data_IF_748494187430
#
_entry.id   IF_748494187430
#
_cell.length_a   1.000
_cell.length_b   1.000
_cell.length_c   1.000
_cell.angle_alpha   90.00
_cell.angle_beta   90.00
_cell.angle_gamma   90.00
#
_symmetry.space_group_name_H-M   'P 1'
#
loop_
_entity.id
_entity.type
_entity.pdbx_description
1 polymer ?
#
# COMPACT_ATOMS: atom_id res chain seq x y z
N UNK A 1 -40.03 -8.72 -72.16
CA UNK A 1 -39.59 -9.32 -70.71
C UNK A 1 -38.15 -8.51 -70.63
N UNK A 2 -37.54 -7.51 -70.04
CA UNK A 2 -36.32 -6.91 -69.53
C UNK A 2 -35.52 -7.46 -68.32
N UNK A 3 -34.52 -7.85 -68.43
CA UNK A 3 -33.28 -8.16 -67.95
C UNK A 3 -33.22 -7.27 -66.78
N UNK A 4 -33.76 -7.47 -65.48
CA UNK A 4 -33.38 -6.77 -64.42
C UNK A 4 -32.28 -6.65 -64.31
N UNK A 5 -31.21 -5.90 -64.86
CA UNK A 5 -29.48 -5.85 -64.20
C UNK A 5 -29.26 -6.35 -62.72
N UNK A 6 -28.54 -6.89 -62.70
CA UNK A 6 -28.35 -7.47 -60.94
C UNK A 6 -27.48 -6.25 -59.98
N UNK A 7 -27.18 -5.29 -60.93
CA UNK A 7 -26.73 -3.97 -60.00
C UNK A 7 -27.62 -2.99 -59.71
N UNK A 8 -29.03 -3.29 -60.07
CA UNK A 8 -30.22 -1.91 -58.86
C UNK A 8 -30.41 -2.77 -58.04
N UNK A 9 -29.73 -3.95 -57.79
CA UNK A 9 -30.34 -4.38 -56.41
C UNK A 9 -29.29 -4.35 -55.41
N UNK A 10 -28.11 -3.70 -55.48
CA UNK A 10 -27.10 -3.18 -54.78
C UNK A 10 -27.09 -1.37 -54.22
N UNK A 11 -27.82 -0.84 -54.94
CA UNK A 11 -28.24 0.88 -54.49
C UNK A 11 -28.83 1.18 -53.58
N UNK A 12 -28.39 1.26 -52.38
CA UNK A 12 -29.03 2.12 -50.96
C UNK A 12 -30.30 3.13 -51.64
N UNK A 13 -31.46 2.81 -50.91
CA UNK A 13 -32.58 3.34 -51.44
C UNK A 13 -33.35 4.09 -50.30
N UNK A 14 -33.27 5.65 -49.80
CA UNK A 14 -33.71 5.67 -48.54
C UNK A 14 -35.26 5.54 -48.11
N UNK A 15 -36.54 5.61 -49.24
CA UNK A 15 -37.32 5.28 -48.58
C UNK A 15 -37.78 4.11 -48.87
N UNK A 16 -37.32 2.98 -49.49
CA UNK A 16 -37.61 1.77 -49.45
C UNK A 16 -37.23 1.03 -48.08
N UNK A 17 -38.73 0.42 -47.85
CA UNK A 17 -38.50 -0.33 -46.32
C UNK A 17 -37.65 -1.21 -46.03
N UNK A 18 -36.98 -1.70 -47.14
CA UNK A 18 -35.74 -3.26 -46.81
C UNK A 18 -34.56 -1.83 -47.28
N UNK A 19 -33.37 -2.18 -46.63
CA UNK A 19 -31.93 -2.44 -47.13
C UNK A 19 -31.76 -3.17 -48.43
N UNK A 20 -30.96 -3.23 -49.41
CA UNK A 20 -30.25 -4.37 -50.16
C UNK A 20 -30.04 -5.47 -49.14
N UNK A 21 -29.85 -6.62 -49.61
CA UNK A 21 -29.27 -8.05 -48.83
C UNK A 21 -27.91 -8.15 -48.63
N UNK A 22 -27.24 -7.18 -48.87
CA UNK A 22 -26.00 -7.85 -49.21
C UNK A 22 -25.61 -6.24 -48.20
N UNK A 23 -26.05 -5.17 -47.97
CA UNK A 23 -26.08 -4.21 -47.04
C UNK A 23 -26.57 -4.89 -45.90
N UNK A 24 -27.70 -5.03 -45.81
CA UNK A 24 -27.95 -5.09 -44.08
C UNK A 24 -27.65 -6.47 -43.65
N UNK A 25 -26.60 -7.37 -44.46
CA UNK A 25 -25.95 -8.44 -43.77
C UNK A 25 -24.38 -7.95 -43.46
N UNK A 26 -23.97 -6.93 -44.43
CA UNK A 26 -22.74 -6.32 -43.77
C UNK A 26 -22.73 -5.62 -42.53
N UNK A 27 -23.82 -4.81 -42.33
CA UNK A 27 -24.37 -3.99 -41.27
C UNK A 27 -24.38 -5.36 -39.98
N UNK A 28 -25.08 -5.95 -40.19
CA UNK A 28 -25.59 -6.99 -38.96
C UNK A 28 -24.50 -7.57 -38.67
N UNK A 29 -23.19 -7.67 -39.58
CA UNK A 29 -22.18 -8.36 -38.79
C UNK A 29 -21.24 -7.31 -38.53
N UNK A 30 -21.43 -6.04 -38.85
CA UNK A 30 -20.46 -4.84 -38.40
C UNK A 30 -21.18 -5.07 -36.84
N UNK A 31 -22.31 -4.90 -36.73
CA UNK A 31 -23.02 -4.50 -35.39
C UNK A 31 -22.80 -5.85 -34.55
N UNK A 32 -22.76 -7.31 -34.83
CA UNK A 32 -22.24 -8.36 -34.01
C UNK A 32 -20.96 -8.60 -33.98
N UNK A 33 -20.38 -7.51 -34.72
CA UNK A 33 -18.30 -7.37 -34.15
C UNK A 33 -18.45 -6.45 -33.20
N UNK A 34 -19.09 -5.05 -33.45
CA UNK A 34 -19.03 -4.29 -32.27
C UNK A 34 -19.93 -4.62 -30.69
N UNK A 35 -21.09 -5.58 -30.99
CA UNK A 35 -21.81 -6.19 -30.02
C UNK A 35 -20.77 -7.41 -28.86
N UNK A 36 -20.01 -7.83 -29.68
CA UNK A 36 -18.77 -8.54 -29.27
C UNK A 36 -18.04 -8.27 -28.57
N UNK A 37 -17.04 -6.78 -29.56
CA UNK A 37 -16.16 -6.07 -29.21
C UNK A 37 -16.15 -5.30 -28.05
N UNK A 38 -17.33 -4.64 -27.49
CA UNK A 38 -17.26 -4.21 -26.36
C UNK A 38 -16.99 -4.96 -24.93
N UNK A 39 -17.81 -6.20 -24.55
CA UNK A 39 -17.58 -7.19 -23.81
C UNK A 39 -16.16 -7.58 -23.65
N UNK A 40 -15.60 -7.89 -24.85
CA UNK A 40 -14.52 -8.31 -25.14
C UNK A 40 -13.27 -7.30 -24.34
N UNK A 41 -13.14 -6.11 -24.85
CA UNK A 41 -12.58 -5.59 -24.49
C UNK A 41 -12.87 -5.14 -23.29
N UNK A 42 -13.65 -4.86 -22.75
CA UNK A 42 -13.91 -5.20 -21.24
C UNK A 42 -13.44 -6.11 -20.18
N UNK A 43 -13.62 -7.37 -20.86
CA UNK A 43 -13.06 -8.26 -20.12
C UNK A 43 -11.56 -8.46 -19.96
N UNK A 44 -10.45 -8.00 -21.46
CA UNK A 44 -9.26 -7.39 -21.45
C UNK A 44 -8.89 -6.56 -20.79
N UNK A 45 -9.48 -5.88 -20.38
CA UNK A 45 -9.28 -4.68 -19.62
C UNK A 45 -9.56 -4.70 -18.18
N UNK A 46 -10.92 -5.42 -17.56
CA UNK A 46 -10.42 -5.74 -16.05
C UNK A 46 -9.42 -7.17 -15.78
N UNK A 47 -9.08 -8.18 -16.80
CA UNK A 47 -8.17 -8.97 -16.58
C UNK A 47 -6.45 -8.44 -16.42
N UNK A 48 -6.67 -7.94 -17.30
CA UNK A 48 -5.24 -6.62 -17.32
C UNK A 48 -5.24 -5.75 -16.37
N UNK A 49 -6.04 -5.25 -15.38
CA UNK A 49 -6.09 -4.67 -14.23
C UNK A 49 -5.44 -5.56 -13.23
N UNK A 50 -4.12 -4.97 -12.70
CA UNK A 50 -3.33 -5.73 -11.71
C UNK A 50 -4.65 -5.65 -10.52
N UNK A 51 -3.78 -7.51 -9.22
CA UNK A 51 -5.22 -7.88 -8.13
C UNK A 51 -5.37 -6.51 -7.58
N UNK A 52 -6.30 -6.39 -6.94
CA UNK A 52 -7.39 -5.26 -6.03
C UNK A 52 -5.68 -5.14 -5.15
N UNK A 53 -5.37 -3.70 -4.98
CA UNK A 53 -4.52 -3.58 -3.93
C UNK A 53 -5.22 -3.49 -2.48
N UNK A 54 -4.55 -4.97 -1.55
CA UNK A 54 -5.36 -5.29 -0.46
C UNK A 54 -5.27 -4.22 1.00
N UNK A 55 -4.34 -3.29 0.71
CA UNK A 55 -3.97 -2.04 1.65
C UNK A 55 -5.68 -1.59 1.83
N UNK A 56 -5.74 -1.38 3.24
CA UNK A 56 -7.05 -0.70 3.55
C UNK A 56 -7.03 0.66 4.55
N UNK A 57 -7.55 1.32 4.49
CA UNK A 57 -7.33 2.23 5.89
C UNK A 57 -9.13 2.57 6.32
N UNK A 58 -9.09 2.62 6.95
CA UNK A 58 -10.29 2.54 7.97
C UNK A 58 -10.76 4.32 8.00
N UNK A 59 -10.36 5.58 7.14
CA UNK A 59 -10.35 6.59 7.48
C UNK A 59 -11.97 6.71 8.41
N UNK A 60 -11.90 8.00 9.44
CA UNK A 60 -12.94 8.41 10.04
C UNK A 60 -13.41 7.12 11.18
N UNK A 61 -12.81 5.79 10.94
CA UNK A 61 -13.69 4.94 12.02
C UNK A 61 -12.44 5.00 13.36
N UNK A 62 -12.70 5.65 14.63
CA UNK A 62 -12.10 5.92 15.36
C UNK A 62 -12.18 4.84 16.56
N UNK A 63 -11.05 3.97 16.49
CA UNK A 63 -10.95 2.88 17.48
C UNK A 63 -10.22 3.24 18.77
N UNK A 64 -10.50 2.48 20.13
CA UNK A 64 -9.53 2.54 21.38
C UNK A 64 -8.36 1.88 21.02
N UNK A 65 -7.41 1.39 21.62
CA UNK A 65 -6.35 1.14 21.17
C UNK A 65 -5.69 1.46 22.92
N UNK A 66 -5.01 0.24 23.46
CA UNK A 66 -4.04 0.13 24.57
C UNK A 66 -2.91 -0.59 24.48
N UNK A 67 -1.49 -0.43 24.70
CA UNK A 67 -0.61 -1.30 24.55
C UNK A 67 0.92 -0.57 24.98
N UNK A 68 1.74 -1.13 24.60
CA UNK A 68 3.02 -0.46 25.23
C UNK A 68 3.37 0.47 23.77
N UNK A 69 4.05 1.51 24.26
CA UNK A 69 4.65 2.65 23.09
C UNK A 69 6.27 2.26 23.22
N UNK A 70 6.58 1.78 21.99
CA UNK A 70 7.94 1.52 21.45
C UNK A 70 8.06 2.66 20.40
N UNK A 71 9.14 3.64 20.47
CA UNK A 71 9.87 4.46 19.73
C UNK A 71 11.02 4.10 18.92
N UNK A 72 12.39 2.93 19.54
CA UNK A 72 12.54 2.06 19.02
C UNK A 72 12.37 0.74 18.55
N UNK A 73 12.46 0.16 17.01
CA UNK A 73 13.32 1.01 16.26
C UNK A 73 12.70 1.86 15.33
N UNK A 74 11.42 1.81 15.28
CA UNK A 74 10.22 2.77 14.86
C UNK A 74 9.20 2.55 15.49
N UNK A 75 8.53 3.83 15.32
CA UNK A 75 7.28 4.25 16.63
C UNK A 75 6.40 2.63 16.53
N UNK A 76 6.10 2.17 17.33
CA UNK A 76 4.70 1.07 17.65
C UNK A 76 4.10 0.96 18.50
N UNK A 77 2.92 0.44 18.77
CA UNK A 77 2.25 -0.02 19.73
C UNK A 77 2.17 -1.88 19.64
N UNK A 78 2.62 -2.45 20.82
CA UNK A 78 3.04 -3.52 21.37
C UNK A 78 1.51 -3.91 22.08
N UNK A 79 0.89 -5.17 21.57
CA UNK A 79 -0.01 -5.05 22.25
C UNK A 79 0.19 -6.48 22.50
N UNK A 80 -0.82 -7.07 23.85
CA UNK A 80 -1.39 -8.21 24.25
C UNK A 80 -2.01 -9.42 23.14
N UNK A 81 -1.89 -10.81 22.94
CA UNK A 81 -2.80 -11.05 22.18
C UNK A 81 -3.72 -11.14 22.16
N UNK A 82 -4.61 -10.86 23.70
CA UNK A 82 -5.93 -10.68 23.94
C UNK A 82 -6.93 -9.23 23.33
N UNK A 83 -5.29 -8.35 23.03
CA UNK A 83 -6.16 -7.08 22.52
C UNK A 83 -5.90 -6.80 21.51
N UNK A 84 -5.12 -7.81 20.80
CA UNK A 84 -4.72 -8.22 18.75
C UNK A 84 -6.22 -8.37 18.44
N UNK A 85 -5.90 -7.48 17.82
CA UNK A 85 -7.31 -7.52 16.45
C UNK A 85 -7.15 -8.65 15.49
N UNK A 86 -7.91 -9.95 15.41
CA UNK A 86 -8.11 -11.13 15.00
C UNK A 86 -7.39 -11.23 13.26
N UNK A 87 -6.56 -11.86 13.23
CA UNK A 87 -5.80 -11.86 11.93
C UNK A 87 -4.63 -10.35 11.79
N UNK A 88 -4.34 -9.92 12.54
CA UNK A 88 -3.43 -8.60 12.09
C UNK A 88 -2.27 -9.17 13.87
N UNK A 89 -0.99 -8.28 13.68
CA UNK A 89 -0.33 -8.24 13.84
C UNK A 89 -0.12 -8.00 15.21
N UNK A 90 1.01 -8.19 16.64
CA UNK A 90 0.45 -7.46 17.93
C UNK A 90 1.71 -6.22 17.53
N UNK A 91 1.77 -6.10 16.52
CA UNK A 91 2.81 -4.63 16.11
C UNK A 91 2.28 -3.64 15.50
N UNK A 92 1.86 -2.42 16.14
CA UNK A 92 0.85 -1.62 15.19
C UNK A 92 1.83 -0.55 14.93
N UNK A 93 2.70 -0.55 13.36
CA UNK A 93 2.91 0.86 13.37
C UNK A 93 2.54 2.18 13.84
N UNK A 94 3.13 3.09 13.95
CA UNK A 94 2.45 4.78 14.55
C UNK A 94 2.77 5.36 13.83
N UNK A 95 1.95 6.18 13.28
CA UNK A 95 2.05 7.55 12.34
C UNK A 95 0.83 8.92 13.20
N UNK A 96 0.85 9.55 12.72
CA UNK A 96 0.14 11.19 12.97
C UNK A 96 -0.53 10.67 12.00
N UNK A 97 -1.82 12.29 12.01
CA UNK A 97 -2.56 12.03 10.95
C UNK A 97 -1.91 13.19 9.59
N UNK A 98 -2.67 13.39 8.65
CA UNK A 98 -1.97 13.32 7.26
C UNK A 98 -0.71 12.65 6.97
N UNK A 99 0.39 13.76 6.67
CA UNK A 99 1.62 13.68 6.32
C UNK A 99 2.82 12.91 7.24
N UNK A 100 2.39 12.94 8.74
CA UNK A 100 3.16 13.16 9.92
C UNK A 100 3.47 11.49 10.33
N UNK A 101 4.95 11.08 11.01
CA UNK A 101 5.29 10.17 11.31
C UNK A 101 4.69 10.79 12.64
N UNK A 102 5.52 9.68 14.26
CA UNK A 102 4.85 9.64 15.34
C UNK A 102 4.79 11.67 16.23
N UNK A 103 2.97 11.70 16.52
CA UNK A 103 2.94 13.31 16.61
C UNK A 103 3.96 13.26 18.29
N UNK A 104 3.85 15.10 18.22
CA UNK A 104 4.56 15.04 19.20
C UNK A 104 3.91 14.83 20.55
N UNK A 105 2.66 14.70 20.55
CA UNK A 105 1.77 14.51 21.67
C UNK A 105 2.30 13.02 22.45
N UNK A 106 2.56 12.13 21.43
CA UNK A 106 3.41 10.25 21.54
C UNK A 106 4.76 10.58 21.85
N UNK A 107 5.49 11.46 21.57
CA UNK A 107 6.81 11.63 22.42
C UNK A 107 7.11 11.16 23.12
N UNK A 108 8.65 10.69 23.49
CA UNK A 108 8.98 10.93 24.97
C UNK A 108 8.35 9.82 26.14
N UNK A 109 7.58 8.79 25.66
CA UNK A 109 6.98 7.57 26.19
C UNK A 109 7.17 6.34 25.64
N UNK A 110 8.43 6.27 25.08
CA UNK A 110 8.95 4.89 25.24
C UNK A 110 8.97 3.76 26.32
N UNK A 111 8.44 2.50 25.87
CA UNK A 111 8.55 1.74 26.69
C UNK A 111 7.23 2.04 27.90
N UNK A 112 5.93 2.76 27.65
CA UNK A 112 5.04 3.20 28.95
C UNK A 112 3.94 2.27 28.12
N UNK A 113 3.52 2.11 29.19
CA UNK A 113 1.80 1.42 28.68
C UNK A 113 0.81 3.26 28.23
N UNK A 114 0.30 2.86 27.26
CA UNK A 114 -0.70 3.67 26.42
C UNK A 114 -1.94 3.74 26.31
N UNK A 115 -2.66 4.18 25.97
CA UNK A 115 -4.22 4.22 25.50
C UNK A 115 -4.53 5.49 24.48
N UNK A 116 -5.30 5.28 23.36
CA UNK A 116 -5.70 6.00 22.79
C UNK A 116 -6.21 5.92 21.25
N UNK A 117 -7.22 6.65 20.94
CA UNK A 117 -7.97 6.51 19.95
C UNK A 117 -7.46 6.92 18.65
N UNK A 118 -7.58 6.07 17.40
CA UNK A 118 -6.92 6.16 16.18
C UNK A 118 -7.32 5.39 14.92
N UNK A 119 -7.45 5.52 13.70
CA UNK A 119 -7.90 5.03 12.81
C UNK A 119 -6.69 3.68 12.10
N UNK A 120 -7.24 2.46 12.03
CA UNK A 120 -6.59 1.20 11.72
C UNK A 120 -6.27 1.69 9.96
N UNK A 121 -4.98 1.27 10.00
CA UNK A 121 -4.23 1.16 8.16
C UNK A 121 -3.84 -0.26 8.36
N UNK A 122 -4.21 -1.14 6.97
CA UNK A 122 -3.68 -2.70 7.14
C UNK A 122 -3.87 -3.08 6.23
N UNK A 123 -2.74 -3.92 5.60
CA UNK A 123 -2.52 -4.62 4.65
C UNK A 123 -2.35 -5.86 5.05
N UNK A 124 -2.83 -7.11 4.71
CA UNK A 124 -2.42 -8.38 4.57
C UNK A 124 -2.27 -8.90 6.29
N UNK A 125 -1.02 -9.40 6.80
CA UNK A 125 -1.19 -9.33 8.50
C UNK A 125 -0.74 -7.99 9.08
N UNK A 126 -0.01 -7.06 8.23
CA UNK A 126 0.42 -5.82 9.14
C UNK A 126 -0.29 -4.68 9.40
N UNK A 127 -0.20 -4.28 10.52
CA UNK A 127 -0.96 -3.55 10.74
C UNK A 127 -0.35 -1.71 11.21
N UNK A 128 -1.14 -0.53 11.07
CA UNK A 128 -0.40 0.57 11.41
C UNK A 128 -1.52 1.07 12.31
N UNK A 129 -1.48 2.42 12.74
CA UNK A 129 -2.77 2.97 13.54
C UNK A 129 -2.19 4.77 12.90
N UNK A 130 -2.88 5.40 12.79
CA UNK A 130 -2.97 6.99 12.50
C UNK A 130 -3.63 7.68 13.96
N UNK A 131 -2.91 7.91 14.45
CA UNK A 131 -3.56 8.66 15.41
C UNK A 131 -3.81 10.34 15.55
N UNK A 132 -5.23 9.91 15.25
CA UNK A 132 -5.83 10.77 14.72
C UNK A 132 -6.50 11.85 15.66
N UNK A 133 -6.75 11.41 16.87
CA UNK A 133 -7.63 11.89 18.18
C UNK A 133 -6.52 12.79 19.37
N UNK A 134 -5.64 13.65 19.28
CA UNK A 134 -4.63 14.09 20.54
C UNK A 134 -4.92 13.68 21.93
N UNK A 135 -6.51 14.53 21.82
CA UNK A 135 -7.60 14.52 23.40
C UNK A 135 -6.94 12.86 23.77
N UNK A 136 -7.26 12.09 23.36
CA UNK A 136 -7.77 10.75 23.52
C UNK A 136 -6.22 10.58 24.00
N UNK A 137 -5.12 10.70 24.19
CA UNK A 137 -3.59 9.90 24.37
C UNK A 137 -3.39 10.28 25.71
N UNK A 138 -3.51 9.08 26.85
CA UNK A 138 -3.45 8.64 27.99
C UNK A 138 -2.25 8.13 28.39
N UNK A 139 -1.11 8.00 29.26
CA UNK A 139 -0.29 7.37 29.36
C UNK A 139 -0.63 6.74 31.33
N UNK A 140 -0.42 5.34 30.76
CA UNK A 140 -1.06 4.23 32.15
C UNK A 140 -0.39 3.83 33.18
N UNK A 141 1.06 4.48 32.56
CA UNK A 141 2.22 4.22 33.29
C UNK A 141 2.93 3.29 33.38
N UNK A 142 3.96 2.10 33.62
CA UNK A 142 4.64 1.24 33.81
C UNK A 142 3.97 0.04 33.46
N UNK A 143 4.03 -0.69 32.16
CA UNK A 143 3.41 -2.13 31.77
C UNK A 143 3.85 -3.53 32.79
N UNK A 144 2.97 -4.15 33.22
CA UNK A 144 2.91 -5.24 33.26
C UNK A 144 4.14 -6.10 33.05
N UNK A 145 4.93 -7.40 33.25
CA UNK A 145 6.21 -7.89 32.69
C UNK A 145 5.88 -8.54 31.48
N UNK A 146 4.19 -9.07 31.45
CA UNK A 146 3.02 -9.84 30.56
C UNK A 146 3.01 -8.91 29.49
N UNK A 147 3.30 -7.48 29.41
CA UNK A 147 2.36 -6.96 28.58
C UNK A 147 4.18 -6.18 27.84
N UNK A 148 5.35 -6.34 28.10
CA UNK A 148 6.58 -5.93 27.87
C UNK A 148 6.66 -6.51 26.76
N UNK A 149 7.68 -5.49 25.76
CA UNK A 149 7.94 -6.20 24.30
C UNK A 149 7.83 -7.47 23.96
N UNK A 150 6.78 -7.76 22.79
CA UNK A 150 6.97 -9.30 22.10
C UNK A 150 8.15 -9.26 21.40
N UNK A 151 8.26 -10.60 20.81
CA UNK A 151 9.30 -11.28 20.09
C UNK A 151 10.26 -10.55 18.62
N UNK A 152 11.31 -10.30 19.39
CA UNK A 152 12.65 -9.82 18.52
C UNK A 152 13.07 -11.08 18.09
N UNK A 153 12.76 -11.33 16.91
CA UNK A 153 14.01 -12.42 16.15
C UNK A 153 15.16 -11.76 15.01
N UNK A 154 16.12 -12.04 15.52
CA UNK A 154 16.97 -11.61 14.30
C UNK A 154 17.74 -12.56 13.41
N UNK A 155 17.44 -12.22 12.30
CA UNK A 155 17.34 -13.23 11.13
C UNK A 155 18.73 -12.94 10.58
N UNK A 156 19.68 -12.15 11.14
CA UNK A 156 21.39 -11.55 10.17
C UNK A 156 21.54 -10.72 9.59
N UNK A 157 22.84 -10.58 9.06
CA UNK A 157 22.90 -9.87 7.65
C UNK A 157 22.30 -9.78 6.52
N UNK A 158 21.37 -8.23 6.31
CA UNK A 158 20.75 -8.68 4.43
C UNK A 158 21.31 -7.87 3.54
N UNK A 159 21.07 -7.93 2.41
CA UNK A 159 21.32 -6.75 1.37
C UNK A 159 20.38 -6.86 0.66
N UNK A 160 19.28 -6.15 0.43
CA UNK A 160 18.01 -5.96 -0.05
C UNK A 160 18.22 -4.62 -1.33
N UNK A 161 17.59 -5.06 -2.33
CA UNK A 161 17.20 -3.81 -3.44
C UNK A 161 15.90 -3.96 -3.83
N UNK A 162 15.73 -3.00 -4.14
CA UNK A 162 14.02 -2.45 -4.20
C UNK A 162 13.38 -1.27 -4.16
N UNK A 163 12.35 -0.99 -4.15
CA UNK A 163 11.56 0.94 -4.35
C UNK A 163 11.79 1.05 -3.45
N UNK A 164 11.82 2.49 -2.77
CA UNK A 164 11.92 2.80 -1.63
C UNK A 164 10.36 3.94 -1.62
N UNK A 165 9.55 2.98 -0.38
CA UNK A 165 8.60 3.53 0.07
C UNK A 165 8.28 4.28 1.16
N UNK A 166 6.87 4.99 1.23
CA UNK A 166 6.49 5.44 2.69
C UNK A 166 5.36 4.22 2.91
N UNK A 167 5.82 3.91 4.34
CA UNK A 167 4.97 2.34 5.07
C UNK A 167 3.29 2.86 4.77
N UNK A 168 3.21 4.16 5.49
CA UNK A 168 1.69 4.56 5.78
C UNK A 168 0.76 4.30 3.99
N UNK A 169 1.02 4.68 3.23
CA UNK A 169 0.57 5.00 1.82
C UNK A 169 0.56 3.59 1.60
N UNK A 170 1.78 2.57 1.54
CA UNK A 170 1.99 1.14 0.98
C UNK A 170 1.00 0.79 2.26
N UNK A 171 0.67 0.52 3.28
CA UNK A 171 0.00 0.33 3.80
C UNK A 171 -2.05 0.16 3.80
N UNK A 172 -2.19 1.27 3.23
CA UNK A 172 -3.79 1.57 2.82
C UNK A 172 -4.04 2.86 2.78
N UNK A 173 -3.11 3.61 2.92
CA UNK A 173 -3.99 5.19 2.56
C UNK A 173 -3.87 5.50 1.41
N UNK A 174 -3.22 4.71 0.05
CA UNK A 174 -3.22 5.63 -1.25
C UNK A 174 -3.25 4.48 -2.28
N UNK A 175 -3.84 4.52 -3.77
CA UNK A 175 -3.96 3.75 -4.53
C UNK A 175 -3.60 4.47 -6.14
N UNK A 176 -2.64 3.47 -6.54
CA UNK A 176 -1.01 3.17 -6.16
C UNK A 176 -0.28 4.38 -5.09
N UNK A 177 -0.09 2.77 -4.28
CA UNK A 177 1.23 3.45 -3.06
C UNK A 177 2.45 2.94 -3.65
N UNK A 178 2.74 2.53 -5.14
CA UNK A 178 4.43 2.50 -5.41
C UNK A 178 4.25 3.06 -6.79
N UNK A 179 5.04 3.12 -7.14
CA UNK A 179 6.07 3.94 -8.42
C UNK A 179 5.46 4.97 -8.48
N UNK A 180 5.93 5.67 -9.63
CA UNK A 180 6.03 7.55 -10.08
C UNK A 180 4.50 8.11 -9.73
N UNK A 181 3.77 7.72 -9.90
CA UNK A 181 2.17 7.73 -9.86
C UNK A 181 2.29 8.17 -8.08
N UNK A 182 2.66 7.70 -7.13
CA UNK A 182 3.03 7.74 -5.75
C UNK A 182 3.60 8.65 -5.25
N UNK A 183 5.17 8.53 -5.94
CA UNK A 183 6.51 9.55 -5.73
C UNK A 183 5.99 10.85 -4.68
N UNK A 184 5.53 11.67 -5.43
CA UNK A 184 4.27 12.98 -5.11
C UNK A 184 4.04 12.70 -3.43
N UNK A 185 3.03 12.33 -3.33
CA UNK A 185 2.83 11.76 -2.28
C UNK A 185 3.50 10.98 -1.00
N UNK A 186 4.27 10.18 -1.17
CA UNK A 186 5.15 9.27 -0.74
C UNK A 186 6.09 10.33 0.02
N UNK A 187 6.92 11.44 -1.42
CA UNK A 187 8.00 12.16 -0.46
C UNK A 187 7.35 13.22 0.67
N UNK A 188 6.23 13.88 0.33
CA UNK A 188 5.83 14.33 1.70
C UNK A 188 5.26 13.39 3.06
N UNK A 189 5.07 12.17 3.17
CA UNK A 189 5.05 11.58 4.10
C UNK A 189 6.06 11.44 4.80
N UNK A 190 7.12 11.04 4.13
CA UNK A 190 8.81 10.70 4.50
C UNK A 190 9.77 12.04 4.61
N UNK A 191 8.89 13.25 4.60
CA UNK A 191 9.37 14.40 4.84
C UNK A 191 9.11 14.84 5.90
N UNK A 192 7.51 14.41 5.92
CA UNK A 192 7.25 14.59 7.57
C UNK A 192 7.36 13.53 8.78
N UNK A 193 7.85 12.57 8.25
CA UNK A 193 8.89 11.14 9.19
C UNK A 193 7.91 10.09 9.35
N UNK A 194 7.10 9.75 8.25
CA UNK A 194 6.08 8.50 7.94
C UNK A 194 7.15 7.25 8.19
N UNK A 195 7.41 6.51 8.67
CA UNK A 195 8.53 5.46 8.79
C UNK A 195 8.64 5.07 6.94
N UNK A 196 10.16 5.26 6.89
CA UNK A 196 10.51 4.88 5.28
C UNK A 196 10.23 3.24 5.15
N UNK A 197 10.41 2.85 4.09
CA UNK A 197 10.22 0.68 4.00
C UNK A 197 10.40 0.54 2.74
N UNK A 198 11.63 -0.47 2.51
CA UNK A 198 12.00 -0.98 0.67
C UNK A 198 10.63 -1.83 0.92
N UNK A 199 10.16 -1.87 -0.72
CA UNK A 199 9.91 -2.74 -1.56
C UNK A 199 10.46 -3.65 -1.99
N UNK A 200 10.76 -4.81 -1.80
CA UNK A 200 11.29 -6.11 -2.68
C UNK A 200 10.43 -6.79 -3.37
N UNK A 201 10.50 -7.39 -4.94
CA UNK A 201 10.01 -8.03 -5.41
C UNK A 201 10.47 -9.21 -5.60
N UNK A 202 9.95 -10.19 -5.78
CA UNK A 202 9.93 -11.52 -5.90
C UNK A 202 9.96 -11.58 -7.35
N UNK A 203 10.32 -12.62 -8.48
CA UNK A 203 10.05 -12.66 -9.51
C UNK A 203 8.76 -13.49 -10.58
N UNK A 204 7.89 -13.70 -9.57
CA UNK A 204 6.20 -13.57 -9.57
C UNK A 204 5.77 -12.28 -9.89
N UNK A 205 6.24 -11.11 -8.98
CA UNK A 205 5.70 -9.65 -9.02
C UNK A 205 5.02 -9.51 -7.85
N UNK A 206 5.05 -10.75 -6.33
CA UNK A 206 4.65 -10.57 -4.97
C UNK A 206 5.73 -9.67 -4.52
N UNK A 207 5.55 -8.57 -3.92
CA UNK A 207 6.30 -7.70 -3.03
C UNK A 207 6.09 -7.74 -1.30
N UNK A 208 7.09 -7.47 -0.53
CA UNK A 208 7.32 -7.63 0.83
C UNK A 208 7.66 -6.61 0.89
N UNK A 209 7.20 -5.84 1.50
CA UNK A 209 7.80 -4.51 2.17
C UNK A 209 8.65 -4.87 3.81
N UNK A 210 9.91 -4.30 3.71
CA UNK A 210 10.67 -4.08 5.25
C UNK A 210 10.85 -2.84 5.56
N UNK A 211 10.20 -2.48 6.56
CA UNK A 211 10.31 -1.16 7.48
C UNK A 211 11.92 -1.07 7.66
N UNK A 212 12.66 0.53 7.40
CA UNK A 212 13.52 0.99 7.30
C UNK A 212 13.83 1.49 8.99
N UNK A 213 14.89 1.13 9.73
CA UNK A 213 15.12 1.81 10.76
C UNK A 213 16.45 2.33 11.00
N UNK A 214 16.89 3.34 11.74
CA UNK A 214 17.81 3.67 11.93
C UNK A 214 19.07 2.58 12.95
N UNK A 215 20.14 2.32 12.35
CA UNK A 215 21.24 1.50 12.92
C UNK A 215 21.13 2.00 14.15
N UNK A 216 20.96 3.14 14.89
CA UNK A 216 21.72 3.76 16.03
C UNK A 216 20.07 4.05 17.74
N UNK A 217 19.37 3.47 16.68
CA UNK A 217 17.84 3.65 17.55
C UNK A 217 17.52 5.01 17.44
N UNK A 218 17.98 5.53 16.65
CA UNK A 218 17.14 7.06 15.65
C UNK A 218 15.99 6.67 14.43
N UNK A 219 15.53 7.91 14.34
CA UNK A 219 14.97 7.29 13.06
C UNK A 219 15.76 7.79 11.51
N UNK A 220 15.73 6.28 10.62
CA UNK A 220 16.49 6.61 9.50
C UNK A 220 16.71 7.81 9.07
N UNK A 221 17.56 8.90 8.60
CA UNK A 221 17.48 9.46 8.02
C UNK A 221 17.61 9.54 6.39
N UNK A 222 16.40 9.64 5.05
CA UNK A 222 16.25 9.24 3.96
C UNK A 222 16.37 10.52 3.14
N UNK A 223 17.01 10.37 2.05
CA UNK A 223 16.86 11.45 1.08
C UNK A 223 15.17 11.69 0.55
N UNK A 224 14.13 12.21 1.12
CA UNK A 224 12.57 11.82 0.55
C UNK A 224 12.24 11.78 -0.95
N UNK A 225 13.25 12.57 -1.85
CA UNK A 225 13.46 12.21 -2.92
C UNK A 225 14.10 11.17 -4.04
N UNK A 226 14.40 10.26 -3.04
CA UNK A 226 14.42 8.83 -3.27
C UNK A 226 13.26 7.85 -3.51
N UNK A 227 11.96 8.56 -3.03
CA UNK A 227 10.68 7.86 -2.87
C UNK A 227 9.80 7.43 -4.55
N UNK A 228 9.66 6.04 -4.53
CA UNK A 228 9.73 5.65 -5.96
C UNK A 228 10.68 5.51 -6.94
N UNK A 229 12.13 5.28 -5.84
CA UNK A 229 13.41 5.28 -6.74
C UNK A 229 13.67 3.54 -6.31
N UNK A 230 14.55 3.36 -6.91
CA UNK A 230 15.06 1.79 -6.70
C UNK A 230 16.31 1.88 -5.40
N UNK A 231 16.79 1.41 -4.32
CA UNK A 231 17.60 1.89 -3.42
C UNK A 231 18.04 0.17 -3.12
N UNK A 232 19.39 0.24 -2.83
CA UNK A 232 19.64 -1.10 -1.98
C UNK A 232 20.30 -0.38 -0.88
N UNK A 233 19.92 -1.27 0.13
CA UNK A 233 19.93 -1.38 1.61
C UNK A 233 20.56 -2.64 2.12
N UNK A 234 21.80 -2.29 3.08
CA UNK A 234 22.42 -3.25 3.63
C UNK A 234 22.03 -3.35 5.05
N UNK A 235 21.91 -4.07 5.86
CA UNK A 235 21.40 -4.09 7.47
C UNK A 235 21.15 -5.59 8.21
N UNK A 236 20.54 -5.24 9.34
CA UNK A 236 20.43 -6.16 9.96
C UNK A 236 18.86 -6.64 9.95
N UNK A 237 18.63 -7.47 9.92
CA UNK A 237 17.06 -8.05 9.93
C UNK A 237 16.40 -8.77 10.74
N UNK A 238 15.46 -8.19 11.49
CA UNK A 238 14.31 -8.02 12.66
C UNK A 238 13.10 -8.38 12.59
N UNK A 239 12.78 -9.51 13.17
CA UNK A 239 11.35 -9.58 13.13
C UNK A 239 10.49 -9.07 14.31
N UNK A 240 10.01 -8.26 15.05
CA UNK A 240 9.31 -7.58 15.71
C UNK A 240 7.84 -8.12 15.70
N UNK A 241 7.39 -9.17 16.41
CA UNK A 241 6.42 -10.29 16.07
C UNK A 241 5.67 -9.97 14.80
N UNK A 242 6.69 -10.50 13.80
CA UNK A 242 6.04 -10.88 12.34
C UNK A 242 6.45 -9.67 11.51
N UNK A 243 6.82 -8.05 12.11
CA UNK A 243 7.08 -7.15 11.63
C UNK A 243 8.41 -7.10 10.85
N UNK A 244 8.77 -7.09 9.53
CA UNK A 244 10.25 -7.31 9.32
C UNK A 244 10.85 -5.78 9.68
N UNK A 245 11.94 -5.72 10.10
CA UNK A 245 12.67 -4.54 10.11
C UNK A 245 13.72 -4.53 9.45
N UNK A 246 14.60 -3.69 9.24
CA UNK A 246 16.01 -3.43 8.95
C UNK A 246 16.66 -2.45 9.35
N UNK A 247 17.42 -2.72 10.37
CA UNK A 247 18.65 -1.97 11.13
C UNK A 247 19.48 -1.36 10.13
N UNK A 248 19.60 -0.18 9.30
CA UNK A 248 20.12 0.14 8.59
C UNK A 248 21.29 0.38 8.24
N UNK A 249 22.67 -0.05 7.94
CA UNK A 249 24.19 0.27 8.18
C UNK A 249 24.17 0.95 6.83
N UNK A 250 24.02 0.99 5.40
CA UNK A 250 23.80 1.52 4.44
C UNK A 250 22.98 1.57 3.53
N UNK A 251 22.33 2.65 3.18
CA UNK A 251 21.02 2.94 1.99
C UNK A 251 22.25 3.59 0.73
N UNK A 252 21.69 2.94 -0.39
CA UNK A 252 22.24 3.74 -1.57
C UNK A 252 21.18 3.88 -2.82
N UNK A 253 21.33 4.91 -3.43
CA UNK A 253 20.34 5.65 -4.90
C UNK A 253 20.66 3.92 -5.82
N UNK A 254 20.18 3.11 -5.97
CA UNK A 254 20.48 2.22 -7.77
C UNK A 254 20.35 3.68 -8.75
N UNK A 255 21.76 3.66 -8.88
CA UNK A 255 22.05 4.34 -10.25
C UNK A 255 21.59 3.65 -11.20
N UNK A 256 20.39 3.92 -12.23
CA UNK A 256 20.67 3.09 -13.73
C UNK A 256 21.74 2.78 -14.41
N UNK A 257 22.30 1.87 -14.50
CA UNK A 257 23.22 1.62 -15.67
C UNK A 257 22.69 1.44 -17.04
#
# INVERSE_FOLDING_TARGET
MQASNAHDNEFYIGYLKQAPPRHARRLRVLIAILALSLPCVTVLVAVAQAAFDRGAFEFGVARSFEGVLYEDPVPMLHVTASSQMAGLTANYLLVGFGKQGLPSFARGFDGQKVRFKGSLIHRDSTAMIEMNDPESFEVLGVPAELESRGRVESLGHVKLAGELVDTKCFFGVMRPATGKVHRACAVRCLEGGAPPGILVRDLQGNGVVYVLAGADGKQLEVNPQWAALGVSVEGELELYDGTPVVRVYRLALLTKS
#
